data_IF_677645063563
#
_entry.id   IF_677645063563
#
_cell.length_a   1.000
_cell.length_b   1.000
_cell.length_c   1.000
_cell.angle_alpha   90.00
_cell.angle_beta   90.00
_cell.angle_gamma   90.00
#
_symmetry.space_group_name_H-M   'P 1'
#
loop_
_entity.id
_entity.type
_entity.pdbx_description
1 polymer ?
#
# COMPACT_ATOMS: atom_id res chain seq x y z
N UNK A 1 10.28 19.80 26.57
CA UNK A 1 10.96 18.59 26.42
C UNK A 1 9.23 17.77 26.28
N UNK A 2 9.28 17.81 25.16
CA UNK A 2 7.67 16.38 24.63
C UNK A 2 8.44 15.55 24.29
N UNK A 3 8.19 14.45 24.86
CA UNK A 3 8.24 13.14 24.09
C UNK A 3 6.99 13.08 23.17
N UNK A 4 7.48 12.49 22.07
CA UNK A 4 6.42 12.32 21.45
C UNK A 4 6.81 10.69 21.08
N UNK A 5 5.59 10.04 21.61
CA UNK A 5 5.33 8.78 21.93
C UNK A 5 4.31 8.58 20.44
N UNK A 6 5.54 7.72 19.25
CA UNK A 6 5.03 7.26 18.19
C UNK A 6 4.28 5.69 18.45
N UNK A 7 2.89 5.73 19.29
CA UNK A 7 2.35 4.67 19.36
C UNK A 7 2.20 3.94 18.21
N UNK A 8 3.28 2.63 18.00
CA UNK A 8 2.82 2.01 17.19
C UNK A 8 1.57 0.57 18.25
N UNK A 9 0.57 0.43 17.56
CA UNK A 9 -0.56 -0.35 17.67
C UNK A 9 -0.17 -1.74 19.05
N UNK A 10 0.00 -1.50 20.00
CA UNK A 10 0.58 -2.42 21.11
C UNK A 10 -0.26 -1.84 22.48
N UNK A 11 -1.32 -2.74 22.31
CA UNK A 11 -2.17 -2.46 23.55
C UNK A 11 -1.84 -3.20 24.65
N UNK A 12 -1.74 -2.47 26.24
CA UNK A 12 -1.00 -3.15 27.28
C UNK A 12 -2.07 -2.57 28.90
N UNK A 13 -2.60 -3.53 28.85
CA UNK A 13 -3.10 -3.73 30.37
C UNK A 13 -4.10 -2.98 30.93
N UNK A 14 -5.24 -3.51 31.34
CA UNK A 14 -6.20 -2.87 32.47
C UNK A 14 -7.90 -2.40 31.81
N UNK A 15 -8.31 -3.16 32.26
CA UNK A 15 -9.92 -3.52 32.95
C UNK A 15 -11.00 -2.76 32.14
N UNK A 16 -11.92 -3.62 30.88
CA UNK A 16 -13.21 -3.16 30.99
C UNK A 16 -13.94 -2.90 29.57
N UNK A 17 -14.25 -4.22 29.09
CA UNK A 17 -15.03 -4.60 27.91
C UNK A 17 -15.06 -3.10 26.89
N UNK A 18 -14.42 -3.35 25.40
CA UNK A 18 -14.50 -2.65 23.98
C UNK A 18 -13.69 -3.10 23.13
N UNK A 19 -13.90 -3.43 22.34
CA UNK A 19 -13.72 -4.30 21.22
C UNK A 19 -12.58 -3.98 20.62
N UNK A 20 -11.59 -5.15 20.59
CA UNK A 20 -10.19 -4.69 19.93
C UNK A 20 -10.11 -5.13 18.60
N UNK A 21 -9.99 -4.32 17.65
CA UNK A 21 -9.87 -4.21 16.58
C UNK A 21 -8.70 -4.75 15.72
N UNK A 22 -8.54 -5.75 16.30
CA UNK A 22 -7.21 -6.95 15.69
C UNK A 22 -6.52 -6.50 14.33
N UNK A 23 -5.51 -5.90 13.91
CA UNK A 23 -5.05 -6.12 12.64
C UNK A 23 -4.65 -8.00 11.94
N UNK A 24 -5.87 -7.72 11.47
CA UNK A 24 -5.77 -9.57 10.94
C UNK A 24 -5.38 -9.57 9.39
N UNK A 25 -4.08 -10.28 8.92
CA UNK A 25 -3.45 -10.27 7.92
C UNK A 25 -4.21 -11.47 7.43
N UNK A 26 -4.42 -11.23 6.60
CA UNK A 26 -5.49 -12.63 5.93
C UNK A 26 -3.91 -13.27 4.71
N UNK A 27 -3.65 -14.46 5.14
CA UNK A 27 -3.55 -15.12 3.65
C UNK A 27 -4.48 -15.78 2.29
N UNK A 28 -4.69 -15.24 1.52
CA UNK A 28 -5.57 -15.81 0.71
C UNK A 28 -5.40 -17.25 -0.01
N UNK A 29 -6.04 -17.94 0.84
CA UNK A 29 -6.55 -19.70 0.44
C UNK A 29 -6.45 -19.83 -1.03
N UNK A 30 -5.42 -20.80 -1.77
CA UNK A 30 -6.11 -20.59 -3.22
C UNK A 30 -6.24 -22.32 -2.98
N UNK A 31 -7.15 -22.96 -3.26
CA UNK A 31 -7.01 -23.93 -3.73
C UNK A 31 -8.05 -24.13 -5.17
N UNK A 32 -7.60 -24.43 -5.99
CA UNK A 32 -7.59 -24.89 -7.11
C UNK A 32 -7.54 -26.15 -7.48
N UNK A 33 -8.71 -26.66 -8.02
CA UNK A 33 -9.22 -28.04 -8.77
C UNK A 33 -9.80 -27.80 -9.97
N UNK A 34 -9.17 -28.03 -10.94
CA UNK A 34 -8.99 -27.98 -12.19
C UNK A 34 -10.32 -28.96 -12.85
N UNK A 35 -10.90 -28.06 -13.97
CA UNK A 35 -12.16 -29.01 -14.90
C UNK A 35 -11.72 -28.49 -15.82
N UNK A 36 -11.32 -29.41 -16.45
CA UNK A 36 -11.48 -29.10 -18.35
C UNK A 36 -12.58 -28.94 -19.28
N UNK A 37 -12.70 -27.90 -20.37
CA UNK A 37 -13.40 -28.05 -21.08
C UNK A 37 -13.56 -27.44 -22.60
N UNK A 38 -13.40 -28.00 -23.50
CA UNK A 38 -13.06 -27.23 -24.66
C UNK A 38 -14.64 -27.24 -25.25
N UNK A 39 -15.28 -26.02 -26.05
CA UNK A 39 -15.71 -26.24 -27.53
C UNK A 39 -15.53 -24.71 -27.91
N UNK A 40 -15.20 -24.63 -29.19
CA UNK A 40 -14.99 -23.35 -30.20
C UNK A 40 -16.51 -23.32 -30.60
N UNK A 41 -16.24 -21.52 -30.92
CA UNK A 41 -17.48 -21.13 -31.93
C UNK A 41 -16.47 -20.05 -32.87
N UNK A 42 -16.71 -20.40 -33.82
CA UNK A 42 -16.50 -19.50 -35.09
C UNK A 42 -16.93 -17.89 -34.97
N UNK A 43 -16.37 -17.21 -35.86
CA UNK A 43 -16.36 -15.67 -36.20
C UNK A 43 -17.44 -15.43 -37.06
N UNK A 44 -18.36 -14.10 -36.49
CA UNK A 44 -18.20 -13.75 -37.96
C UNK A 44 -18.63 -12.26 -37.85
N UNK A 45 -18.28 -10.98 -38.92
CA UNK A 45 -18.43 -9.76 -38.49
C UNK A 45 -19.35 -8.90 -38.65
N UNK A 46 -19.46 -7.72 -38.43
CA UNK A 46 -20.59 -6.45 -39.32
C UNK A 46 -19.19 -5.33 -38.82
N UNK A 47 -19.26 -4.44 -40.02
CA UNK A 47 -19.20 -3.44 -40.28
C UNK A 47 -20.41 -2.41 -40.10
N UNK A 48 -20.18 -1.63 -39.18
CA UNK A 48 -21.33 -0.43 -39.62
C UNK A 48 -20.53 0.59 -39.52
N UNK A 49 -20.66 1.85 -40.30
CA UNK A 49 -19.83 3.42 -40.53
C UNK A 49 -21.45 4.08 -40.14
N UNK A 50 -21.47 5.10 -39.55
CA UNK A 50 -22.01 6.20 -38.88
C UNK A 50 -21.59 7.38 -38.01
N UNK A 51 -21.46 8.50 -39.20
CA UNK A 51 -21.12 9.29 -38.95
C UNK A 51 -22.10 10.34 -37.95
N UNK A 52 -21.49 11.50 -37.11
CA UNK A 52 -22.81 12.57 -36.29
C UNK A 52 -21.57 13.37 -35.43
N UNK A 53 -21.89 14.49 -35.80
CA UNK A 53 -21.05 15.31 -35.77
C UNK A 53 -21.32 16.32 -34.00
N UNK A 54 -20.61 16.74 -33.18
CA UNK A 54 -20.71 17.99 -32.36
C UNK A 54 -21.48 18.28 -31.42
N UNK A 55 -20.72 18.71 -29.83
CA UNK A 55 -21.68 19.38 -28.99
C UNK A 55 -20.65 19.55 -28.13
N UNK A 56 -20.08 20.67 -27.53
CA UNK A 56 -19.67 21.30 -26.40
C UNK A 56 -18.31 20.58 -25.47
N UNK A 57 -17.42 21.49 -25.84
CA UNK A 57 -16.07 20.85 -24.86
C UNK A 57 -16.28 22.00 -23.36
N UNK A 58 -15.83 21.11 -22.57
CA UNK A 58 -15.45 20.84 -21.28
C UNK A 58 -14.18 21.07 -21.61
N UNK A 59 -13.53 22.01 -21.10
CA UNK A 59 -11.72 21.88 -21.06
C UNK A 59 -11.31 20.91 -19.62
N UNK A 60 -11.35 19.29 -19.55
CA UNK A 60 -10.84 18.49 -18.82
C UNK A 60 -9.26 19.05 -18.94
N UNK A 61 -8.22 19.38 -18.57
CA UNK A 61 -7.47 19.83 -18.19
C UNK A 61 -6.54 18.23 -18.87
N UNK A 62 -5.93 17.30 -20.10
CA UNK A 62 -4.95 16.56 -20.05
C UNK A 62 -4.67 16.42 -18.81
N UNK A 63 -4.75 14.93 -18.41
CA UNK A 63 -4.04 14.45 -17.13
C UNK A 63 -2.32 15.02 -17.02
N UNK A 64 -1.81 15.39 -16.48
CA UNK A 64 -0.71 15.49 -16.25
C UNK A 64 0.38 14.41 -16.72
N UNK A 65 1.07 14.28 -17.66
CA UNK A 65 2.19 13.00 -18.19
C UNK A 65 2.35 12.13 -16.48
N UNK A 66 2.75 11.07 -16.52
CA UNK A 66 3.04 10.29 -15.26
C UNK A 66 3.87 10.38 -15.52
N UNK A 67 4.87 11.12 -14.29
CA UNK A 67 6.26 10.97 -14.38
C UNK A 67 7.01 9.88 -14.20
N UNK A 68 8.32 9.95 -14.98
CA UNK A 68 8.76 8.57 -14.86
C UNK A 68 9.14 8.51 -13.87
N UNK A 69 10.02 7.12 -13.71
CA UNK A 69 10.44 6.71 -12.40
C UNK A 69 11.46 7.72 -11.89
N UNK A 70 12.73 8.47 -12.54
CA UNK A 70 13.57 9.40 -12.49
C UNK A 70 12.60 10.67 -11.97
N UNK A 71 11.67 10.93 -12.87
CA UNK A 71 10.80 12.35 -12.50
C UNK A 71 10.37 12.15 -11.27
N UNK A 72 9.64 11.15 -10.88
CA UNK A 72 8.90 10.81 -9.67
C UNK A 72 9.77 11.10 -8.44
N UNK A 73 10.85 10.79 -8.51
CA UNK A 73 12.12 11.01 -7.38
C UNK A 73 12.73 11.92 -6.93
N UNK A 74 12.93 12.69 -8.22
CA UNK A 74 13.40 14.06 -8.48
C UNK A 74 12.20 14.79 -7.87
N UNK A 75 10.87 14.52 -8.21
CA UNK A 75 9.59 15.59 -7.49
C UNK A 75 9.69 15.44 -5.80
N UNK A 76 10.71 14.28 -5.28
CA UNK A 76 10.23 13.76 -3.84
C UNK A 76 11.83 14.66 -3.16
N UNK A 77 12.93 15.50 -3.95
CA UNK A 77 13.75 15.55 -3.63
C UNK A 77 14.77 15.35 -3.45
N UNK A 78 15.17 13.23 -4.30
CA UNK A 78 15.65 12.52 -4.19
C UNK A 78 16.43 12.17 -5.19
N UNK A 79 17.73 11.31 -4.43
CA UNK A 79 19.00 11.04 -5.42
C UNK A 79 18.41 10.15 -5.92
N UNK A 80 18.61 9.94 -7.81
CA UNK A 80 18.29 9.32 -8.61
C UNK A 80 18.71 7.65 -8.39
N UNK A 81 17.72 7.41 -7.66
CA UNK A 81 18.30 5.77 -7.74
C UNK A 81 16.77 4.85 -6.82
N UNK A 82 17.15 3.62 -6.38
CA UNK A 82 15.97 3.16 -5.52
C UNK A 82 15.76 4.05 -4.38
N UNK A 83 14.78 4.24 -3.73
CA UNK A 83 14.49 4.75 -2.65
C UNK A 83 14.75 3.42 -1.78
N UNK A 84 15.08 3.67 -0.38
CA UNK A 84 14.47 3.02 0.75
C UNK A 84 13.61 3.47 1.81
N UNK A 85 12.96 2.85 2.19
CA UNK A 85 12.19 3.26 3.16
C UNK A 85 11.87 2.02 4.79
N UNK A 86 11.18 2.47 5.50
CA UNK A 86 10.71 1.66 6.94
C UNK A 86 9.33 2.16 7.16
N UNK A 87 8.52 1.43 7.62
CA UNK A 87 7.39 1.57 8.13
C UNK A 87 6.63 0.61 9.63
N UNK A 88 5.62 0.70 9.41
CA UNK A 88 5.19 0.02 10.88
C UNK A 88 6.30 -0.50 11.85
N UNK A 89 6.02 -0.37 12.64
CA UNK A 89 7.29 -1.70 13.62
C UNK A 89 8.49 -0.64 14.09
N UNK A 90 8.88 0.25 13.03
CA UNK A 90 9.87 0.98 12.91
C UNK A 90 10.14 2.08 13.40
N UNK A 91 10.15 2.89 14.78
CA UNK A 91 10.01 3.71 15.40
C UNK A 91 11.30 4.86 15.06
N UNK A 92 10.95 6.05 14.38
CA UNK A 92 11.98 6.80 14.34
C UNK A 92 13.39 7.48 15.34
N UNK A 93 12.64 7.20 16.59
CA UNK A 93 14.27 7.16 17.71
C UNK A 93 15.12 5.75 17.27
N UNK A 94 14.60 4.75 17.00
CA UNK A 94 14.76 3.57 16.77
C UNK A 94 16.28 3.64 15.79
N UNK A 95 15.32 4.19 14.63
CA UNK A 95 16.55 4.80 13.00
C UNK A 95 17.74 5.72 13.90
N UNK A 96 16.78 6.78 14.42
CA UNK A 96 18.45 7.31 14.90
C UNK A 96 19.14 6.99 16.06
N UNK A 97 18.99 6.30 16.63
CA UNK A 97 19.94 5.40 17.43
C UNK A 97 20.98 4.67 17.05
N UNK A 98 20.43 3.75 15.64
CA UNK A 98 20.86 2.84 14.98
C UNK A 98 21.76 3.40 14.02
N UNK A 99 21.63 4.71 13.37
CA UNK A 99 22.15 5.69 12.24
C UNK A 99 21.32 5.05 10.67
N UNK A 100 20.13 4.66 11.06
CA UNK A 100 19.60 4.08 9.84
C UNK A 100 19.26 5.67 9.20
N UNK A 101 18.88 6.03 7.62
CA UNK A 101 18.66 7.09 7.01
C UNK A 101 17.77 6.70 5.82
N UNK A 102 16.60 6.37 6.38
CA UNK A 102 15.81 5.70 5.30
C UNK A 102 15.35 7.28 4.47
N UNK A 103 14.82 7.07 2.80
CA UNK A 103 14.54 8.19 1.79
C UNK A 103 13.18 8.14 2.41
N UNK A 104 12.29 7.14 2.68
CA UNK A 104 10.79 7.15 2.99
C UNK A 104 10.63 6.26 4.60
N UNK A 105 9.63 7.29 5.14
CA UNK A 105 8.81 6.74 6.44
C UNK A 105 7.46 6.69 6.36
N UNK A 106 6.90 5.39 6.72
CA UNK A 106 5.33 5.66 6.50
C UNK A 106 4.95 5.18 7.59
N UNK A 107 3.43 5.43 7.66
CA UNK A 107 2.81 5.29 8.98
C UNK A 107 1.28 5.67 8.43
N UNK A 108 0.53 5.03 9.49
CA UNK A 108 -0.82 4.36 9.40
C UNK A 108 -1.78 5.59 9.78
N UNK A 109 -3.06 5.78 8.99
CA UNK A 109 -3.85 6.64 9.37
C UNK A 109 -5.44 5.45 9.33
N UNK A 110 -5.88 5.55 10.68
CA UNK A 110 -6.46 4.50 10.42
C UNK A 110 -7.79 4.82 11.80
N UNK A 111 -8.64 4.22 11.70
CA UNK A 111 -10.08 4.78 12.34
C UNK A 111 -10.80 5.35 11.70
N UNK A 112 -12.26 5.55 11.69
CA UNK A 112 -13.43 6.70 11.47
C UNK A 112 -13.92 6.87 12.63
N UNK A 113 -14.35 7.53 12.95
CA UNK A 113 -15.16 8.16 13.96
C UNK A 113 -14.21 8.49 15.62
N UNK A 114 -14.90 8.12 16.64
CA UNK A 114 -13.98 8.23 18.50
C UNK A 114 -12.98 7.92 18.17
N UNK A 115 -11.54 8.17 18.27
CA UNK A 115 -10.59 7.37 18.63
C UNK A 115 -9.74 7.22 17.45
N UNK A 116 -10.40 7.50 16.34
CA UNK A 116 -9.66 8.08 15.10
C UNK A 116 -8.61 8.59 15.00
N UNK A 117 -7.51 8.45 13.71
CA UNK A 117 -6.21 8.98 13.93
C UNK A 117 -6.65 10.98 13.77
N UNK A 118 -7.68 11.69 13.65
CA UNK A 118 -7.60 13.07 13.44
C UNK A 118 -7.20 13.48 15.15
N UNK A 119 -8.02 12.53 16.23
CA UNK A 119 -8.01 12.89 17.73
C UNK A 119 -6.40 12.55 18.38
N UNK A 120 -5.84 11.74 17.87
CA UNK A 120 -4.94 11.43 17.77
C UNK A 120 -3.48 12.40 18.58
N UNK A 121 -4.20 13.83 18.16
CA UNK A 121 -3.05 14.94 18.16
C UNK A 121 -4.57 16.22 18.35
N UNK A 122 -3.77 16.93 19.17
CA UNK A 122 -4.44 18.85 18.93
C UNK A 122 -4.14 19.47 18.23
N UNK A 123 -4.91 20.19 17.57
CA UNK A 123 -6.19 20.18 16.64
C UNK A 123 -6.27 19.34 16.09
N UNK A 124 -7.53 18.65 15.43
CA UNK A 124 -7.82 18.04 15.15
C UNK A 124 -6.89 17.39 13.65
N UNK A 125 -6.49 16.02 13.29
CA UNK A 125 -5.19 16.17 11.68
C UNK A 125 -4.18 16.09 12.11
N UNK A 126 -3.40 17.46 13.36
CA UNK A 126 -2.25 17.45 13.74
C UNK A 126 -1.12 16.04 13.88
N UNK A 127 -1.34 15.58 13.91
CA UNK A 127 -0.98 13.84 13.68
C UNK A 127 0.40 14.11 12.32
N UNK A 128 -0.90 14.55 11.17
CA UNK A 128 0.08 14.46 10.08
C UNK A 128 1.13 15.36 10.00
N UNK A 129 0.67 16.27 10.49
CA UNK A 129 1.57 17.59 10.31
C UNK A 129 2.54 17.64 11.11
N UNK A 130 3.01 16.91 12.47
CA UNK A 130 3.73 16.99 13.67
C UNK A 130 4.46 15.65 12.95
N UNK A 131 3.86 14.47 12.60
CA UNK A 131 4.72 13.40 11.93
C UNK A 131 5.31 13.77 10.91
N UNK A 132 4.80 14.50 9.89
CA UNK A 132 5.42 14.74 8.51
C UNK A 132 6.70 15.79 9.44
N UNK A 133 6.33 16.43 9.72
CA UNK A 133 7.69 17.34 10.12
C UNK A 133 8.50 16.54 11.04
N UNK A 134 8.16 15.83 11.67
CA UNK A 134 9.49 14.96 12.52
C UNK A 134 10.07 14.13 11.48
N UNK A 135 9.34 13.70 10.82
CA UNK A 135 10.11 12.35 9.48
C UNK A 135 11.14 13.44 8.47
N UNK A 136 10.46 14.64 8.40
CA UNK A 136 11.41 15.64 7.36
C UNK A 136 12.59 16.28 7.46
N UNK A 137 12.30 16.23 9.16
CA UNK A 137 13.58 16.89 9.92
C UNK A 137 14.66 15.80 10.15
N UNK A 138 14.01 14.86 10.03
CA UNK A 138 15.57 13.21 9.73
C UNK A 138 15.47 13.40 8.20
N UNK A 139 15.41 14.35 7.24
CA UNK A 139 15.89 13.83 5.79
C UNK A 139 14.77 12.61 5.08
N UNK A 140 13.94 12.33 5.78
CA UNK A 140 12.98 11.42 5.03
C UNK A 140 11.91 12.32 3.89
N UNK A 141 11.18 11.34 3.30
CA UNK A 141 9.85 11.94 2.54
C UNK A 141 8.60 11.14 3.67
N UNK A 142 7.82 12.11 3.71
CA UNK A 142 6.45 11.36 4.40
C UNK A 142 5.56 10.57 4.06
N UNK A 143 4.84 9.69 3.93
CA UNK A 143 4.21 8.43 3.55
C UNK A 143 2.98 8.01 4.62
N UNK A 144 1.95 8.11 3.81
CA UNK A 144 0.61 8.01 4.94
C UNK A 144 0.06 6.42 4.42
N UNK A 145 -0.13 5.91 5.38
CA UNK A 145 -0.89 4.54 4.29
C UNK A 145 -2.61 4.95 5.09
N UNK A 146 -3.78 5.43 4.20
CA UNK A 146 -5.23 5.55 4.45
C UNK A 146 -5.55 4.22 4.71
N UNK A 147 -6.23 3.61 6.09
CA UNK A 147 -6.71 2.32 6.35
C UNK A 147 -7.64 2.65 7.16
N UNK A 148 -8.78 3.06 6.81
CA UNK A 148 -10.14 3.32 7.10
C UNK A 148 -11.24 2.49 7.02
N UNK A 149 -10.94 1.76 5.95
CA UNK A 149 -12.37 1.14 5.42
C UNK A 149 -12.37 -0.56 6.28
N UNK A 150 -10.91 -0.95 6.86
CA UNK A 150 -11.53 -1.66 7.45
C UNK A 150 -12.00 -1.36 9.25
N UNK A 151 -11.79 -0.52 9.26
CA UNK A 151 -12.53 -0.03 11.06
C UNK A 151 -13.94 -0.78 11.66
N UNK A 152 -14.25 -1.21 10.22
CA UNK A 152 -15.91 -1.93 10.82
C UNK A 152 -15.24 -3.42 10.89
N UNK A 153 -14.35 -3.75 10.62
CA UNK A 153 -13.92 -5.55 9.74
C UNK A 153 -13.28 -5.32 8.73
N UNK A 154 -12.02 -6.25 8.43
CA UNK A 154 -11.66 -5.95 6.88
C UNK A 154 -13.11 -6.70 6.05
N UNK A 155 -13.41 -6.52 4.82
CA UNK A 155 -14.09 -6.73 4.43
C UNK A 155 -15.80 -6.77 4.25
N UNK A 156 -15.90 -5.57 5.19
CA UNK A 156 -17.02 -5.46 5.25
C UNK A 156 -17.49 -4.57 4.35
N UNK A 157 -17.95 -4.46 3.14
CA UNK A 157 -18.56 -3.53 2.21
C UNK A 157 -20.02 -2.90 2.69
N UNK A 158 -21.15 -3.11 3.72
CA UNK A 158 -22.00 -2.61 4.34
C UNK A 158 -21.67 -1.26 4.93
N UNK A 159 -20.36 -0.96 5.54
CA UNK A 159 -20.13 0.25 5.51
C UNK A 159 -20.00 1.43 4.44
N UNK A 160 -18.96 1.06 3.67
CA UNK A 160 -19.40 1.90 2.47
C UNK A 160 -20.77 2.58 1.89
N UNK A 161 -21.90 1.92 2.21
CA UNK A 161 -22.92 2.28 1.91
C UNK A 161 -23.59 2.61 3.65
N UNK A 162 -22.98 2.80 4.31
CA UNK A 162 -23.59 3.57 5.73
C UNK A 162 -23.47 5.18 5.73
N UNK A 163 -24.49 5.58 5.91
CA UNK A 163 -24.44 7.33 5.92
C UNK A 163 -23.46 7.66 7.37
N UNK A 164 -23.64 7.54 8.51
CA UNK A 164 -23.25 7.67 9.00
C UNK A 164 -21.31 7.39 9.28
N UNK A 165 -21.15 6.11 8.41
CA UNK A 165 -19.61 5.66 8.34
C UNK A 165 -19.55 6.92 7.64
N UNK A 166 -19.65 6.73 6.19
CA UNK A 166 -18.93 7.38 5.02
C UNK A 166 -18.96 8.74 5.31
N UNK A 167 -20.27 9.28 6.05
CA UNK A 167 -19.91 11.17 6.40
C UNK A 167 -18.45 11.45 6.98
N UNK A 168 -17.96 10.32 8.51
CA UNK A 168 -17.20 10.75 9.10
C UNK A 168 -15.90 10.19 7.95
N UNK A 169 -15.87 9.05 7.53
CA UNK A 169 -14.97 8.83 6.35
C UNK A 169 -14.47 10.12 5.43
N UNK A 170 -15.68 10.82 4.74
CA UNK A 170 -14.93 11.74 3.83
C UNK A 170 -14.53 12.99 4.81
N UNK A 171 -14.87 13.17 5.63
CA UNK A 171 -14.75 14.60 6.82
C UNK A 171 -12.94 14.27 7.23
N UNK A 172 -12.61 12.71 6.93
CA UNK A 172 -11.21 12.76 7.47
C UNK A 172 -10.26 12.42 6.47
N UNK A 173 -10.79 12.17 5.38
CA UNK A 173 -10.39 11.86 3.86
C UNK A 173 -9.97 13.03 3.49
N UNK A 174 -11.18 14.37 4.06
CA UNK A 174 -10.35 15.62 3.59
C UNK A 174 -10.01 16.61 4.45
N UNK A 175 -9.68 16.10 5.57
CA UNK A 175 -9.24 16.79 6.52
C UNK A 175 -7.68 16.67 6.30
N UNK A 176 -7.76 15.16 6.23
CA UNK A 176 -5.76 14.71 5.48
C UNK A 176 -5.66 15.52 4.01
N UNK A 177 -6.14 15.47 2.96
CA UNK A 177 -5.42 16.15 1.83
C UNK A 177 -5.26 17.26 2.48
N UNK A 178 -6.35 18.12 3.20
CA UNK A 178 -6.05 19.21 3.86
C UNK A 178 -4.63 19.52 4.67
N UNK A 179 -4.38 18.99 5.73
CA UNK A 179 -3.03 18.99 6.46
C UNK A 179 -1.91 18.57 5.31
N UNK A 180 -1.89 17.88 4.39
CA UNK A 180 -0.78 17.45 3.44
C UNK A 180 -0.80 18.62 3.12
N UNK A 181 -1.72 19.36 2.40
CA UNK A 181 -1.75 20.88 1.27
C UNK A 181 -0.97 21.90 2.23
N UNK A 182 -1.09 21.51 3.65
CA UNK A 182 -0.85 23.05 4.55
C UNK A 182 1.08 22.41 4.77
N UNK A 183 1.48 20.91 4.38
CA UNK A 183 2.60 21.30 4.61
C UNK A 183 3.36 22.22 3.74
N UNK A 184 3.08 21.92 2.18
CA UNK A 184 3.72 22.40 1.26
C UNK A 184 4.88 21.68 0.15
N UNK A 185 5.09 20.67 0.78
CA UNK A 185 6.06 19.78 0.46
C UNK A 185 5.20 18.47 -0.22
N UNK A 186 6.14 17.51 -1.20
CA UNK A 186 5.83 16.01 -1.85
C UNK A 186 5.46 15.52 -0.17
N UNK A 187 4.27 14.44 -0.46
CA UNK A 187 4.04 13.40 0.16
C UNK A 187 3.79 12.52 -0.32
N UNK A 188 3.65 10.80 0.15
CA UNK A 188 3.07 9.75 -0.28
C UNK A 188 2.17 9.69 0.51
N UNK A 189 1.40 8.75 -0.31
CA UNK A 189 -0.34 8.15 -0.19
C UNK A 189 -0.70 7.24 -0.27
N UNK A 190 -0.62 5.96 0.41
CA UNK A 190 -1.05 4.59 0.26
C UNK A 190 -2.68 4.64 0.41
N UNK A 191 -3.46 4.34 -0.71
CA UNK A 191 -4.68 4.17 -0.52
C UNK A 191 -5.70 3.34 -0.27
N UNK A 192 -6.72 2.68 1.08
CA UNK A 192 -6.97 1.76 1.58
C UNK A 192 -6.38 0.21 0.87
N UNK A 193 -5.40 -0.11 1.33
CA UNK A 193 -4.97 -1.45 1.06
C UNK A 193 -5.77 -2.29 1.85
N UNK A 194 -5.82 -3.43 1.32
CA UNK A 194 -6.57 -5.00 1.34
C UNK A 194 -8.25 -3.94 0.87
N UNK A 195 -9.11 -3.19 1.01
CA UNK A 195 -10.02 -2.67 0.93
C UNK A 195 -10.33 -3.04 -1.04
N UNK A 196 -9.60 -2.78 -1.82
CA UNK A 196 -9.78 -3.18 -3.29
C UNK A 196 -9.79 -4.67 -3.93
N UNK A 197 -9.12 -5.42 -2.61
CA UNK A 197 -9.11 -6.70 -2.92
C UNK A 197 -10.46 -7.42 -2.15
N UNK A 198 -11.26 -6.71 -1.39
CA UNK A 198 -12.73 -7.27 -0.63
C UNK A 198 -13.46 -6.73 -1.80
N UNK A 199 -13.48 -5.45 -2.38
CA UNK A 199 -14.57 -5.12 -3.57
C UNK A 199 -14.31 -6.05 -4.74
N UNK A 200 -13.19 -6.68 -5.61
CA UNK A 200 -12.74 -7.44 -5.98
C UNK A 200 -13.74 -8.90 -5.99
N UNK A 201 -13.44 -9.17 -4.69
CA UNK A 201 -13.73 -10.40 -4.05
C UNK A 201 -14.70 -10.51 -3.94
N UNK A 202 -16.05 -9.31 -3.51
CA UNK A 202 -17.36 -9.71 -3.28
C UNK A 202 -18.22 -8.83 -4.51
N UNK A 203 -17.49 -8.34 -5.42
CA UNK A 203 -17.90 -7.60 -6.69
C UNK A 203 -18.52 -8.77 -7.77
N UNK A 204 -19.57 -8.78 -8.07
CA UNK A 204 -20.01 -9.49 -9.25
C UNK A 204 -19.37 -9.53 -10.67
N UNK A 205 -18.57 -10.23 -11.25
CA UNK A 205 -17.34 -10.21 -12.30
C UNK A 205 -16.29 -9.27 -12.09
N UNK A 206 -16.02 -9.31 -10.51
CA UNK A 206 -15.12 -7.99 -10.13
C UNK A 206 -15.51 -6.64 -10.56
N UNK A 207 -16.33 -6.36 -10.71
CA UNK A 207 -17.04 -4.90 -11.18
C UNK A 207 -17.17 -4.08 -9.94
N UNK A 208 -16.31 -3.19 -9.57
CA UNK A 208 -16.37 -2.37 -8.56
C UNK A 208 -17.62 -1.04 -8.77
N UNK A 209 -18.05 -1.06 -10.13
CA UNK A 209 -19.45 -0.29 -10.16
C UNK A 209 -20.42 -0.96 -9.77
N UNK A 210 -20.63 -2.47 -9.08
CA UNK A 210 -22.17 -2.86 -8.84
C UNK A 210 -21.81 -3.20 -7.32
N UNK A 211 -20.82 -2.56 -6.42
CA UNK A 211 -20.58 -2.19 -5.05
C UNK A 211 -21.47 -1.23 -4.53
N UNK A 212 -22.61 -0.69 -4.30
CA UNK A 212 -22.94 0.90 -3.62
C UNK A 212 -22.32 0.74 -2.51
N UNK A 213 -21.91 2.50 -2.86
CA UNK A 213 -20.85 3.32 -1.75
C UNK A 213 -21.61 4.70 -2.04
N UNK A 214 -21.57 5.61 -0.95
CA UNK A 214 -21.70 6.99 -0.61
C UNK A 214 -20.82 8.02 -1.45
N UNK A 215 -20.64 8.27 -2.51
CA UNK A 215 -19.72 9.40 -3.33
C UNK A 215 -19.92 10.03 -3.28
N UNK A 216 -20.83 10.90 -4.03
CA UNK A 216 -21.73 12.21 -4.61
C UNK A 216 -22.29 13.05 -3.70
N UNK A 217 -21.73 12.99 -2.16
CA UNK A 217 -22.12 14.04 -1.08
C UNK A 217 -21.13 14.66 -1.06
N UNK A 218 -19.96 14.02 -1.45
CA UNK A 218 -18.67 15.26 -1.38
C UNK A 218 -18.59 15.89 -2.77
N UNK A 219 -18.71 17.26 -2.56
CA UNK A 219 -18.62 18.65 -3.77
C UNK A 219 -17.81 18.49 -4.56
N UNK A 220 -16.53 17.92 -4.58
CA UNK A 220 -15.91 17.44 -5.63
C UNK A 220 -16.37 16.77 -6.27
N UNK A 221 -16.82 15.23 -5.51
CA UNK A 221 -17.34 13.95 -6.26
C UNK A 221 -18.46 13.94 -6.70
N UNK A 222 -19.51 14.97 -6.60
CA UNK A 222 -20.93 15.06 -7.05
C UNK A 222 -21.49 14.65 -8.29
N UNK A 223 -20.18 14.48 -9.16
CA UNK A 223 -20.49 13.91 -10.46
C UNK A 223 -20.47 12.69 -10.81
N UNK A 224 -19.81 11.96 -9.53
CA UNK A 224 -19.32 10.60 -10.00
C UNK A 224 -20.42 9.50 -9.37
N UNK A 225 -20.66 8.07 -9.59
CA UNK A 225 -21.37 7.57 -9.13
C UNK A 225 -21.19 7.04 -8.15
N UNK A 226 -22.08 6.96 -7.45
CA UNK A 226 -22.69 5.86 -5.64
C UNK A 226 -22.46 4.74 -5.55
N UNK A 227 -20.60 4.58 -6.05
CA UNK A 227 -20.35 3.15 -6.20
C UNK A 227 -18.52 2.72 -5.37
N UNK A 228 -18.40 1.44 -5.55
CA UNK A 228 -16.99 1.38 -5.12
C UNK A 228 -15.84 2.31 -6.49
N UNK A 229 -16.33 1.71 -7.48
CA UNK A 229 -15.48 2.46 -8.39
C UNK A 229 -15.94 3.72 -8.32
N UNK A 230 -16.81 4.99 -7.97
CA UNK A 230 -16.75 5.92 -7.69
C UNK A 230 -15.92 6.61 -6.58
N UNK A 231 -15.99 6.16 -5.59
CA UNK A 231 -15.15 5.88 -4.23
C UNK A 231 -13.57 6.09 -4.99
N UNK A 232 -12.98 5.35 -5.56
CA UNK A 232 -11.65 5.09 -6.16
C UNK A 232 -11.18 6.68 -6.90
N UNK A 233 -12.32 6.98 -7.46
CA UNK A 233 -12.24 7.93 -8.66
C UNK A 233 -12.09 9.14 -7.52
N UNK A 234 -13.03 9.26 -6.37
CA UNK A 234 -13.45 10.33 -5.62
C UNK A 234 -11.99 10.76 -5.48
N UNK A 235 -11.71 9.65 -4.33
CA UNK A 235 -10.39 9.82 -3.59
C UNK A 235 -8.75 10.48 -4.42
N UNK A 236 -8.55 10.37 -5.51
CA UNK A 236 -8.01 10.79 -6.79
C UNK A 236 -8.28 12.08 -7.16
N UNK A 237 -9.70 12.58 -6.86
CA UNK A 237 -10.16 13.80 -7.27
C UNK A 237 -9.84 14.83 -6.30
N UNK A 238 -10.06 14.44 -5.40
CA UNK A 238 -10.34 15.01 -3.88
C UNK A 238 -8.77 15.72 -3.83
N UNK A 239 -7.76 14.73 -3.78
CA UNK A 239 -6.25 14.62 -3.93
C UNK A 239 -5.88 15.96 -4.83
N UNK A 240 -6.24 16.00 -6.25
CA UNK A 240 -5.43 16.60 -7.31
C UNK A 240 -6.28 17.99 -6.90
N UNK A 241 -7.04 18.44 -6.27
CA UNK A 241 -7.99 19.44 -6.04
C UNK A 241 -7.49 19.93 -4.67
N UNK A 242 -7.54 18.58 -3.65
CA UNK A 242 -6.87 19.74 -1.80
C UNK A 242 -5.43 20.24 -2.10
N UNK A 243 -4.80 18.75 -2.59
CA UNK A 243 -3.28 18.49 -2.42
C UNK A 243 -2.53 18.33 -3.39
N UNK A 244 -2.54 18.72 -4.49
CA UNK A 244 -1.68 18.82 -5.76
C UNK A 244 -0.12 18.55 -5.49
N UNK A 245 0.40 18.18 -4.56
CA UNK A 245 1.48 17.71 -4.00
C UNK A 245 1.75 16.61 -3.84
N UNK A 246 0.53 16.07 -2.95
CA UNK A 246 0.16 14.46 -2.88
C UNK A 246 0.68 13.52 -4.02
N UNK A 247 1.34 12.69 -3.50
CA UNK A 247 1.60 11.72 -4.50
C UNK A 247 0.74 10.48 -4.00
N UNK A 248 -0.43 9.49 -5.18
CA UNK A 248 -0.98 9.02 -4.57
C UNK A 248 -0.52 7.40 -5.51
N UNK A 249 -0.84 6.75 -4.36
CA UNK A 249 -0.92 4.92 -5.05
C UNK A 249 -1.82 4.25 -4.64
N UNK A 250 -1.84 3.06 -5.12
CA UNK A 250 -2.68 2.11 -5.11
C UNK A 250 -2.12 0.88 -5.00
N UNK A 251 -2.73 -0.35 -3.52
CA UNK A 251 -2.10 -1.41 -3.89
C UNK A 251 -3.46 -2.10 -4.37
N UNK A 252 -2.91 -2.77 -5.45
CA UNK A 252 -3.75 -4.18 -5.98
C UNK A 252 -3.36 -5.78 -5.45
N UNK A 253 -4.71 -5.92 -5.50
CA UNK A 253 -4.75 -7.47 -4.23
C UNK A 253 -4.82 -8.54 -5.25
N UNK A 254 -3.41 -9.25 -5.72
CA UNK A 254 -3.26 -10.37 -5.93
C UNK A 254 -3.96 -11.45 -5.43
N UNK A 255 -4.20 -11.44 -4.37
CA UNK A 255 -4.99 -13.19 -3.82
C UNK A 255 -6.76 -12.86 -4.34
N UNK A 256 -7.24 -12.01 -5.07
CA UNK A 256 -8.22 -11.11 -5.23
C UNK A 256 -8.51 -11.86 -6.92
N UNK A 257 -7.42 -12.37 -7.96
CA UNK A 257 -7.36 -12.37 -8.94
C UNK A 257 -6.43 -12.43 -9.62
N UNK A 258 -6.13 -12.65 -11.17
CA UNK A 258 -4.87 -11.97 -11.63
C UNK A 258 -4.40 -11.21 -11.80
N UNK A 259 -2.76 -10.65 -12.71
CA UNK A 259 -3.19 -8.93 -12.84
C UNK A 259 -3.75 -8.53 -13.87
N UNK A 260 -4.25 -9.67 -14.83
CA UNK A 260 -4.81 -8.65 -15.48
C UNK A 260 -6.82 -8.08 -15.00
N UNK A 261 -7.23 -9.11 -14.36
CA UNK A 261 -8.46 -8.99 -13.71
C UNK A 261 -8.19 -7.82 -12.99
N UNK A 262 -7.54 -8.16 -11.92
CA UNK A 262 -7.00 -6.67 -11.27
C UNK A 262 -6.78 -5.51 -11.26
N UNK A 263 -6.02 -5.56 -12.42
CA UNK A 263 -5.84 -4.24 -13.92
C UNK A 263 -7.12 -3.60 -14.15
N UNK A 264 -7.91 -4.22 -14.85
CA UNK A 264 -9.43 -4.11 -15.51
C UNK A 264 -10.28 -3.63 -14.06
N UNK A 265 -10.37 -4.24 -12.96
CA UNK A 265 -11.33 -3.66 -11.67
C UNK A 265 -10.02 -2.34 -11.12
N UNK A 266 -8.98 -2.15 -11.17
CA UNK A 266 -8.39 -1.21 -10.24
C UNK A 266 -8.51 -0.11 -11.48
N UNK A 267 -8.86 0.22 -12.63
CA UNK A 267 -8.58 0.88 -13.90
C UNK A 267 -10.59 1.50 -13.60
N UNK A 268 -11.02 0.31 -13.43
CA UNK A 268 -12.60 1.03 -13.14
C UNK A 268 -12.72 2.08 -11.70
N UNK A 269 -11.79 1.71 -10.78
CA UNK A 269 -11.39 2.40 -8.94
C UNK A 269 -10.34 3.79 -9.63
N UNK A 270 -10.19 4.25 -10.80
CA UNK A 270 -9.38 4.89 -11.41
C UNK A 270 -7.81 4.76 -10.57
N UNK A 271 -7.07 3.70 -10.16
CA UNK A 271 -6.34 3.72 -10.31
C UNK A 271 -4.96 3.89 -11.23
N UNK A 272 -5.29 3.76 -12.55
CA UNK A 272 -4.60 4.52 -13.52
C UNK A 272 -4.70 5.81 -13.67
N UNK A 273 -4.99 6.44 -13.00
CA UNK A 273 -5.04 8.21 -12.50
C UNK A 273 -3.54 8.95 -11.83
N UNK A 274 -4.01 7.70 -10.59
CA UNK A 274 -2.58 7.84 -9.48
C UNK A 274 -1.43 7.57 -10.01
N UNK A 275 -0.21 8.25 -8.85
CA UNK A 275 1.41 8.40 -9.53
C UNK A 275 2.04 7.27 -9.16
N UNK A 276 1.64 6.39 -8.81
CA UNK A 276 2.34 5.44 -8.55
C UNK A 276 1.77 4.07 -8.33
N UNK A 277 1.85 2.59 -8.34
CA UNK A 277 1.49 1.50 -7.48
C UNK A 277 2.40 0.94 -6.66
N UNK A 278 1.36 0.67 -5.88
CA UNK A 278 2.04 -0.08 -4.62
C UNK A 278 1.89 -1.59 -4.57
N UNK A 279 2.88 -1.72 -4.95
CA UNK A 279 3.49 -3.57 -4.35
C UNK A 279 3.30 -3.95 -3.00
N UNK A 280 3.11 -5.10 -3.06
CA UNK A 280 2.79 -5.60 -1.55
C UNK A 280 3.60 -7.18 -2.04
N UNK A 281 3.93 -7.84 -1.26
CA UNK A 281 4.87 -9.53 -0.83
C UNK A 281 3.63 -10.08 -0.36
N UNK A 282 3.15 -10.84 -0.60
CA UNK A 282 1.83 -11.47 -0.17
C UNK A 282 2.00 -12.03 1.28
N UNK A 283 3.50 -12.42 1.46
CA UNK A 283 3.93 -13.41 2.60
C UNK A 283 4.66 -12.56 3.37
N UNK A 284 4.59 -12.15 4.62
CA UNK A 284 5.29 -11.35 5.72
C UNK A 284 6.25 -12.37 6.13
N UNK A 285 7.47 -11.74 7.20
CA UNK A 285 8.08 -12.79 7.57
C UNK A 285 7.76 -14.16 8.37
N UNK A 286 8.69 -15.06 8.81
CA UNK A 286 8.37 -16.38 8.89
C UNK A 286 7.93 -16.03 10.30
N UNK A 287 7.41 -15.35 10.70
CA UNK A 287 7.24 -15.37 12.41
C UNK A 287 5.96 -15.99 12.41
N UNK A 288 4.79 -15.78 12.10
CA UNK A 288 3.56 -16.38 11.83
C UNK A 288 4.21 -18.13 12.36
N UNK A 289 4.83 -18.63 11.17
CA UNK A 289 5.42 -19.97 11.37
C UNK A 289 6.00 -20.33 12.35
N UNK A 290 7.41 -19.61 13.04
CA UNK A 290 7.82 -19.97 14.46
C UNK A 290 8.00 -19.41 15.54
N UNK A 291 6.70 -18.64 15.86
CA UNK A 291 6.43 -18.00 17.02
C UNK A 291 5.80 -19.55 17.52
N UNK A 292 5.92 -19.91 18.94
CA UNK A 292 6.04 -20.82 19.59
C UNK A 292 4.20 -21.26 19.99
N UNK A 293 3.96 -19.51 20.00
CA UNK A 293 2.20 -19.63 20.63
C UNK A 293 1.36 -19.19 19.22
N UNK A 294 1.26 -19.16 18.11
CA UNK A 294 1.01 -18.39 16.90
C UNK A 294 -0.58 -17.73 17.18
N UNK A 295 -0.48 -16.40 17.35
CA UNK A 295 -1.84 -15.71 17.53
C UNK A 295 -2.83 -15.84 16.69
N UNK A 296 -3.45 -15.99 17.21
CA UNK A 296 -4.86 -15.41 16.53
C UNK A 296 -4.98 -15.61 14.68
N UNK A 297 -4.29 -14.09 14.29
CA UNK A 297 -4.03 -13.72 12.99
C UNK A 297 -3.00 -15.10 12.04
N UNK A 298 -2.49 -15.75 12.78
CA UNK A 298 -1.58 -17.06 12.00
C UNK A 298 -2.25 -18.29 11.84
N UNK A 299 -3.36 -18.10 12.70
CA UNK A 299 -4.03 -19.63 12.83
C UNK A 299 -4.68 -19.77 10.62
N UNK A 300 -4.39 -20.73 11.00
CA UNK A 300 -4.76 -21.64 9.19
C UNK A 300 -3.81 -21.00 8.37
N UNK A 301 -2.86 -20.11 8.38
CA UNK A 301 -1.69 -20.20 7.14
C UNK A 301 -1.36 -21.34 7.47
N UNK A 302 -1.14 -21.61 5.75
CA UNK A 302 -0.09 -22.61 5.30
C UNK A 302 0.87 -22.24 4.44
N UNK A 303 2.17 -22.92 4.78
CA UNK A 303 3.35 -22.23 3.99
C UNK A 303 3.42 -22.99 2.53
N UNK A 304 4.37 -22.61 1.85
CA UNK A 304 5.76 -22.00 2.32
C UNK A 304 5.53 -20.62 2.54
N UNK A 305 7.11 -20.34 3.79
CA UNK A 305 6.81 -18.84 4.50
C UNK A 305 7.92 -18.31 4.02
N UNK A 306 9.15 -18.96 3.61
CA UNK A 306 10.27 -18.82 3.05
C UNK A 306 10.39 -18.66 1.54
N UNK A 307 10.89 -17.60 1.06
CA UNK A 307 11.21 -17.46 -0.18
C UNK A 307 12.31 -17.95 -0.84
N UNK A 308 12.14 -18.87 -2.17
CA UNK A 308 13.00 -19.22 -2.72
C UNK A 308 14.48 -18.19 -3.29
N UNK A 309 15.31 -17.72 -2.75
CA UNK A 309 16.29 -17.05 -3.76
C UNK A 309 17.20 -17.20 -5.14
N UNK A 310 17.17 -18.68 -5.14
CA UNK A 310 17.48 -19.47 -6.65
C UNK A 310 16.25 -19.16 -7.82
N UNK A 311 15.36 -18.67 -7.40
CA UNK A 311 13.83 -18.28 -7.82
C UNK A 311 13.17 -19.03 -8.90
N UNK A 312 14.00 -20.88 -8.18
CA UNK A 312 13.42 -21.88 -8.97
C UNK A 312 12.04 -22.89 -8.61
N UNK A 313 11.48 -22.05 -7.62
CA UNK A 313 10.57 -22.54 -6.62
C UNK A 313 9.53 -21.67 -6.11
N UNK A 314 7.99 -21.54 -6.07
CA UNK A 314 7.41 -20.90 -5.41
C UNK A 314 7.00 -20.94 -3.91
N UNK A 315 6.88 -20.06 -3.38
CA UNK A 315 7.07 -18.82 -3.72
C UNK A 315 8.23 -17.70 -3.68
N UNK A 316 8.70 -17.43 -4.85
CA UNK A 316 10.07 -16.72 -5.26
C UNK A 316 10.29 -15.19 -6.03
N UNK A 317 11.65 -14.39 -5.71
CA UNK A 317 11.28 -12.80 -5.99
C UNK A 317 11.03 -12.65 -7.52
N UNK A 318 11.47 -13.46 -8.45
CA UNK A 318 10.69 -13.15 -9.57
C UNK A 318 9.67 -13.28 -10.37
N UNK A 319 8.87 -14.43 -9.59
CA UNK A 319 7.72 -14.51 -9.96
C UNK A 319 6.58 -13.23 -9.05
N UNK A 320 7.04 -13.09 -7.74
CA UNK A 320 6.58 -11.65 -7.93
C UNK A 320 7.12 -10.45 -8.24
N UNK A 321 7.79 -10.21 -9.12
CA UNK A 321 8.53 -8.95 -10.18
C UNK A 321 7.82 -9.17 -11.64
N UNK A 322 7.52 -10.50 -11.99
CA UNK A 322 6.49 -11.19 -12.74
C UNK A 322 5.13 -10.26 -12.83
N UNK A 323 4.50 -10.95 -11.73
CA UNK A 323 3.52 -10.55 -10.92
C UNK A 323 3.06 -8.80 -11.10
N UNK A 324 3.56 -8.45 -10.37
CA UNK A 324 3.56 -6.82 -10.53
C UNK A 324 3.51 -5.87 -11.83
N UNK A 325 4.57 -6.36 -12.99
CA UNK A 325 5.15 -6.23 -14.12
C UNK A 325 3.97 -6.27 -15.10
N UNK A 326 3.58 -7.78 -15.14
CA UNK A 326 2.37 -7.94 -15.70
C UNK A 326 0.96 -7.16 -15.20
N UNK A 327 0.91 -7.04 -14.41
CA UNK A 327 -0.48 -5.73 -13.82
C UNK A 327 0.12 -4.37 -14.09
N UNK A 328 0.80 -4.06 -13.91
CA UNK A 328 1.90 -2.81 -14.73
C UNK A 328 1.50 -2.77 -16.26
N UNK A 329 1.89 -3.66 -16.71
CA UNK A 329 1.42 -3.64 -18.00
C UNK A 329 -0.01 -3.06 -18.69
N UNK A 330 -0.97 -4.15 -17.91
CA UNK A 330 -2.34 -4.24 -17.87
C UNK A 330 -2.89 -3.25 -17.71
N UNK A 331 -2.77 -2.35 -16.27
CA UNK A 331 -3.16 -1.36 -16.21
C UNK A 331 -2.96 0.09 -17.19
N UNK A 332 -1.96 -0.17 -18.05
CA UNK A 332 -1.57 0.82 -19.49
C UNK A 332 -0.91 1.78 -19.48
N UNK A 333 -1.04 2.61 -18.00
CA UNK A 333 -0.09 3.83 -17.90
C UNK A 333 1.34 3.93 -17.39
N UNK A 334 2.01 3.44 -17.16
CA UNK A 334 3.59 3.17 -17.09
C UNK A 334 3.65 3.49 -15.73
N UNK A 335 2.96 3.64 -14.54
CA UNK A 335 3.23 3.97 -12.75
C UNK A 335 4.22 3.13 -12.75
N UNK A 336 5.08 4.56 -11.71
CA UNK A 336 6.56 3.37 -10.95
C UNK A 336 5.90 2.97 -10.05
N UNK A 337 6.47 1.87 -9.62
CA UNK A 337 6.80 0.96 -8.37
C UNK A 337 6.68 1.08 -7.31
N UNK A 338 6.34 1.36 -5.94
CA UNK A 338 6.59 1.36 -4.71
C UNK A 338 6.52 0.23 -3.96
N UNK A 339 7.42 -0.75 -3.77
CA UNK A 339 7.21 -2.08 -2.97
C UNK A 339 6.71 -1.54 -1.07
N UNK A 340 5.95 -1.95 -0.99
CA UNK A 340 5.22 -1.57 0.47
C UNK A 340 4.97 -2.99 1.51
N UNK A 341 5.46 -2.52 2.68
CA UNK A 341 5.47 -3.79 4.06
C UNK A 341 5.70 -4.98 3.75
N UNK A 342 7.30 -4.65 3.04
CA UNK A 342 8.33 -5.46 2.99
C UNK A 342 8.70 -6.13 3.92
N UNK A 343 8.82 -7.37 4.46
CA UNK A 343 9.13 -8.11 5.34
C UNK A 343 10.58 -7.87 5.54
N UNK A 344 10.74 -8.06 7.20
CA UNK A 344 12.13 -7.70 7.71
C UNK A 344 12.98 -8.65 8.14
N UNK A 345 12.56 -10.05 8.10
CA UNK A 345 13.36 -10.95 8.87
C UNK A 345 14.52 -10.98 8.73
N UNK A 346 15.18 -12.49 9.47
CA UNK A 346 16.65 -12.33 8.95
C UNK A 346 16.98 -13.36 8.05
N UNK A 347 18.30 -13.74 6.93
CA UNK A 347 18.37 -14.84 6.37
C UNK A 347 17.75 -15.77 6.52
N UNK A 348 17.17 -17.06 5.91
CA UNK A 348 16.45 -18.28 5.93
C UNK A 348 17.87 -19.42 7.03
N UNK A 349 18.70 -19.16 6.77
CA UNK A 349 20.48 -19.91 7.39
C UNK A 349 20.32 -19.25 8.62
N UNK A 350 20.12 -17.93 9.08
CA UNK A 350 19.92 -17.61 10.55
C UNK A 350 19.19 -18.18 11.44
N UNK A 351 19.13 -18.41 12.81
CA UNK A 351 18.61 -19.29 13.72
C UNK A 351 17.81 -18.64 13.79
N UNK A 352 16.17 -18.53 13.30
CA UNK A 352 15.12 -18.05 13.80
C UNK A 352 14.38 -18.49 15.18
N UNK A 353 12.76 -18.31 15.10
CA UNK A 353 12.47 -18.88 15.94
C UNK A 353 12.71 -18.15 17.94
N UNK A 354 13.34 -17.35 17.57
CA UNK A 354 13.43 -16.43 19.17
C UNK A 354 12.63 -15.21 18.75
N UNK A 355 11.41 -14.46 20.05
CA UNK A 355 10.45 -13.81 20.04
C UNK A 355 10.86 -12.84 18.67
N UNK A 356 9.89 -12.04 18.03
CA UNK A 356 10.23 -11.17 16.89
C UNK A 356 11.54 -10.51 16.57
N UNK A 357 12.52 -11.84 16.55
CA UNK A 357 13.38 -12.52 15.31
C UNK A 357 13.74 -13.40 14.91
N UNK A 358 12.77 -13.89 13.48
CA UNK A 358 12.23 -14.34 12.49
C UNK A 358 12.99 -14.57 11.42
N UNK A 359 13.01 -15.86 10.86
CA UNK A 359 13.60 -15.82 9.33
C UNK A 359 12.82 -15.04 8.00
N UNK A 360 13.58 -14.71 7.47
CA UNK A 360 13.37 -14.17 6.11
C UNK A 360 14.27 -13.83 5.28
N UNK A 361 14.67 -13.82 4.12
CA UNK A 361 15.22 -13.15 3.07
C UNK A 361 15.18 -12.03 2.14
N UNK A 362 14.13 -11.22 2.58
CA UNK A 362 13.36 -9.89 1.77
C UNK A 362 14.55 -9.14 1.90
N UNK A 363 14.94 -8.44 3.21
CA UNK A 363 16.12 -7.52 3.05
C UNK A 363 17.31 -8.02 2.54
N UNK A 364 17.98 -8.91 2.28
CA UNK A 364 19.32 -9.25 2.00
C UNK A 364 19.20 -9.70 0.29
N UNK A 365 17.99 -10.49 0.13
CA UNK A 365 18.18 -10.27 -1.32
C UNK A 365 18.06 -9.49 -2.08
N UNK A 366 16.18 -8.14 -1.06
CA UNK A 366 16.56 -6.92 -2.59
C UNK A 366 17.68 -6.06 -2.30
N UNK A 367 18.02 -5.83 -1.49
CA UNK A 367 19.39 -4.89 -1.41
C UNK A 367 20.58 -5.37 -2.27
N UNK A 368 20.97 -6.82 -2.16
CA UNK A 368 21.96 -7.41 -2.75
C UNK A 368 21.10 -7.19 -4.30
N UNK A 369 20.24 -7.10 -5.05
CA UNK A 369 20.05 -7.46 -6.08
C UNK A 369 18.67 -6.19 -6.62
N UNK A 370 19.17 -4.78 -5.98
CA UNK A 370 18.52 -3.92 -5.90
C UNK A 370 18.37 -3.36 -7.41
N UNK A 371 18.78 -4.11 -8.54
CA UNK A 371 19.28 -3.39 -10.03
C UNK A 371 18.08 -3.94 -10.62
N UNK A 372 17.68 -5.76 -10.25
CA UNK A 372 16.27 -5.68 -10.75
C UNK A 372 15.23 -4.93 -9.99
N UNK A 373 14.92 -4.84 -9.22
CA UNK A 373 13.94 -3.76 -9.13
C UNK A 373 13.84 -2.48 -10.05
N UNK A 374 15.05 -1.59 -9.93
CA UNK A 374 15.05 -0.69 -10.56
C UNK A 374 15.13 -0.74 -12.37
N UNK A 375 15.37 -1.71 -12.62
CA UNK A 375 15.05 -2.15 -13.97
C UNK A 375 13.50 -2.81 -14.53
N UNK A 376 12.68 -2.79 -13.25
CA UNK A 376 11.47 -3.13 -13.22
C UNK A 376 10.89 -1.87 -12.94
N UNK A 377 11.10 -0.73 -12.90
CA UNK A 377 10.33 0.47 -12.46
C UNK A 377 10.29 0.38 -11.25
N UNK A 378 10.76 -0.21 -10.21
CA UNK A 378 10.59 0.29 -9.06
C UNK A 378 11.12 1.30 -8.40
N UNK A 379 10.82 2.66 -7.58
CA UNK A 379 11.29 3.88 -7.38
C UNK A 379 11.38 3.75 -5.84
N UNK A 380 10.84 2.86 -5.42
CA UNK A 380 11.26 2.78 -3.91
C UNK A 380 10.94 1.27 -3.06
N UNK A 381 11.46 0.86 -2.05
CA UNK A 381 10.90 -0.61 -1.07
C UNK A 381 11.11 -0.15 0.35
N UNK A 382 9.70 -0.15 0.75
CA UNK A 382 9.37 0.17 2.18
C UNK A 382 9.10 -0.59 2.57
N UNK A 383 10.26 -1.64 3.76
CA UNK A 383 10.75 -2.44 4.90
C UNK A 383 9.47 -2.14 6.06
N UNK A 384 8.87 -3.00 6.24
CA UNK A 384 8.16 -3.08 7.84
C UNK A 384 8.16 -4.34 8.19
N UNK A 385 7.24 -4.57 9.49
CA UNK A 385 6.23 -5.68 9.89
C UNK A 385 5.53 -5.22 9.87
N UNK A 386 4.77 -6.77 9.81
CA UNK A 386 3.34 -6.97 9.42
C UNK A 386 2.64 -7.14 10.66
N UNK A 387 2.83 -7.34 12.14
CA UNK A 387 2.43 -7.62 12.82
C UNK A 387 3.25 -7.58 14.29
N UNK A 388 2.55 -7.08 15.44
CA UNK A 388 3.76 -7.20 16.50
C UNK A 388 4.45 -7.99 16.84
N UNK A 389 4.60 -9.74 16.18
CA UNK A 389 5.28 -10.44 16.72
C UNK A 389 6.14 -11.02 15.53
N UNK A 390 6.19 -9.68 14.27
CA UNK A 390 7.36 -9.90 13.18
C UNK A 390 8.83 -8.98 13.62
N UNK A 391 9.77 -9.59 12.51
CA UNK A 391 11.15 -8.79 12.68
C UNK A 391 11.16 -7.11 12.58
N UNK A 392 11.35 -6.47 13.20
CA UNK A 392 11.81 -5.40 13.32
C UNK A 392 12.87 -5.09 12.98
N UNK A 393 13.55 -4.01 12.94
CA UNK A 393 15.06 -2.54 12.88
C UNK A 393 15.55 -3.25 14.35
N UNK A 394 14.87 -3.33 15.47
CA UNK A 394 14.79 -3.56 17.10
C UNK A 394 15.66 -4.63 16.93
N UNK A 395 14.79 -5.74 16.59
CA UNK A 395 15.22 -7.26 16.77
C UNK A 395 15.79 -8.20 15.62
N UNK A 396 16.10 -7.69 14.78
CA UNK A 396 16.71 -7.67 13.33
C UNK A 396 18.47 -8.26 13.01
N UNK A 397 18.85 -7.83 14.50
CA UNK A 397 20.30 -7.98 14.75
C UNK A 397 20.63 -7.20 13.93
N UNK A 398 20.44 -5.84 13.97
CA UNK A 398 21.13 -5.01 13.25
C UNK A 398 21.53 -5.14 11.21
N UNK A 399 20.60 -6.05 10.64
CA UNK A 399 20.56 -6.31 9.69
C UNK A 399 20.21 -5.62 8.36
N UNK A 400 19.56 -4.66 8.57
CA UNK A 400 19.03 -3.67 7.97
C UNK A 400 19.79 -2.10 8.03
N UNK A 401 20.07 -2.06 9.21
CA UNK A 401 21.43 -0.98 8.92
C UNK A 401 22.40 -0.88 8.42
N UNK A 402 23.09 -1.98 8.86
CA UNK A 402 24.10 -2.49 7.96
C UNK A 402 23.87 -2.72 6.20
N UNK A 403 22.89 -3.33 5.83
CA UNK A 403 22.69 -3.94 4.95
C UNK A 403 22.15 -2.37 3.93
N UNK A 404 21.63 -1.67 4.24
CA UNK A 404 20.92 -0.47 3.69
C UNK A 404 22.62 0.66 4.06
N UNK A 405 23.36 0.66 5.15
CA UNK A 405 24.15 1.71 4.68
C UNK A 405 25.18 0.64 3.91
N UNK A 406 25.50 -0.26 3.43
CA UNK A 406 26.34 -0.61 2.17
C UNK A 406 25.28 -0.30 0.80
N UNK A 407 24.06 -0.81 0.77
CA UNK A 407 23.65 -0.18 -0.42
C UNK A 407 23.91 1.66 -0.65
N UNK A 408 23.16 2.48 0.33
CA UNK A 408 23.61 3.56 0.28
C UNK A 408 24.91 4.31 -0.27
N UNK A 409 25.74 3.30 0.33
CA UNK A 409 27.82 3.84 0.26
C UNK A 409 28.35 3.32 -1.29
N UNK A 410 27.22 2.16 -1.90
CA UNK A 410 27.49 1.85 -3.33
C UNK A 410 26.88 2.66 -4.09
N UNK A 411 25.92 4.03 -3.34
CA UNK A 411 25.22 4.87 -4.63
C UNK A 411 23.76 4.21 -4.89
N UNK A 412 23.65 3.48 -4.48
CA UNK A 412 22.15 3.08 -5.09
C UNK A 412 22.41 2.12 -6.49
N UNK A 413 20.60 1.51 -5.96
CA UNK A 413 20.49 1.05 -7.72
C UNK A 413 20.08 2.28 -8.49
N UNK A 414 20.13 2.01 -9.83
CA UNK A 414 19.63 3.21 -11.02
C UNK A 414 18.21 2.88 -11.23
N UNK A 415 17.63 3.62 -11.53
CA UNK A 415 16.36 4.18 -11.78
C UNK A 415 15.95 4.23 -13.18
N UNK A 416 15.01 3.17 -13.99
CA UNK A 416 14.39 2.95 -15.18
C UNK A 416 13.55 4.13 -15.71
#
# INVERSE_FOLDING_TARGET
MFSVLLFGCGGGGGGSQGGSAGLIGFAGNSSGQGGSGQSGGTASGGTATGGGTAGGGTTGGDPSPIPSTTALVTRLGKPARVLLGLGAGNPLDQMKSQDIHPDIVDTYLVGVGAGAWPTWNSPDGAYITYTAQAIQAYGAVPMFTLYQMATTGEGNMSAVNDTAFMTGYWAQVRLMYQRMAALGTPVLVNLEPDFWGFVAAQAPNRDAAQIAAIVSSQPECSALPNTAAGLGQCLVQMGRQIAPKALLGFPPAFWSGTPAEIAAQMRAVGAHQADFIVAQTTDRDAGCREVPSPPAECTGRTGPFYWDESNQTSPNFHESQSQISAYRAALGNGLPILWWQTPMGVPSTTPGGTDLHYRDNHVDYMLRNAQEYGDTHTFAIVFSTGGQFQTSITTDGGQFARLSSQYLARGGATLK
#
